data_IF_067831297997
#
_entry.id   IF_067831297997
#
_cell.length_a   1.000
_cell.length_b   1.000
_cell.length_c   1.000
_cell.angle_alpha   90.00
_cell.angle_beta   90.00
_cell.angle_gamma   90.00
#
_symmetry.space_group_name_H-M   'P 1'
#
loop_
_entity.id
_entity.type
_entity.pdbx_description
1 polymer ?
#
# COMPACT_ATOMS: atom_id res chain seq x y z
N UNK A 1 -12.54 51.01 23.46
CA UNK A 1 -11.44 50.38 22.55
C UNK A 1 -11.37 49.14 23.14
N UNK A 2 -12.25 48.00 22.19
CA UNK A 2 -12.41 46.91 22.96
C UNK A 2 -11.94 45.78 21.79
N UNK A 3 -10.70 45.62 21.86
CA UNK A 3 -10.49 44.43 20.70
C UNK A 3 -10.63 43.19 20.84
N UNK A 4 -11.15 42.99 19.32
CA UNK A 4 -11.98 41.91 19.15
C UNK A 4 -11.00 40.43 19.16
N UNK A 5 -11.00 39.75 20.10
CA UNK A 5 -10.42 38.25 19.96
C UNK A 5 -11.19 37.83 18.46
N UNK A 6 -10.80 36.93 17.41
CA UNK A 6 -10.95 35.98 16.82
C UNK A 6 -10.72 34.48 17.50
N UNK A 7 -11.04 34.06 17.48
CA UNK A 7 -11.31 32.46 18.03
C UNK A 7 -10.87 31.73 16.42
N UNK A 8 -9.44 31.71 16.21
CA UNK A 8 -9.29 30.38 15.52
C UNK A 8 -9.28 29.22 16.17
N UNK A 9 -10.33 28.54 16.18
CA UNK A 9 -10.54 26.84 15.59
C UNK A 9 -10.12 26.34 14.81
N UNK A 10 -8.50 26.10 15.00
CA UNK A 10 -8.32 25.01 14.22
C UNK A 10 -8.43 23.72 14.73
N UNK A 11 -9.56 23.48 13.37
CA UNK A 11 -9.94 21.87 13.63
C UNK A 11 -9.53 20.92 12.93
N UNK A 12 -8.05 20.60 13.84
CA UNK A 12 -7.03 19.57 12.96
C UNK A 12 -8.12 17.78 12.89
N UNK A 13 -8.57 17.89 11.69
CA UNK A 13 -8.98 16.83 11.13
C UNK A 13 -7.72 15.74 11.32
N UNK A 14 -7.35 14.98 12.31
CA UNK A 14 -6.36 14.45 12.13
C UNK A 14 -6.77 12.67 11.92
N UNK A 15 -6.92 13.07 10.40
CA UNK A 15 -7.15 11.62 9.31
C UNK A 15 -5.88 10.38 10.10
N UNK A 16 -5.88 9.57 10.96
CA UNK A 16 -5.21 8.51 11.15
C UNK A 16 -6.11 7.17 10.36
N UNK A 17 -5.41 7.42 9.06
CA UNK A 17 -5.63 5.95 7.91
C UNK A 17 -3.86 5.95 8.13
N UNK A 18 -4.37 4.48 8.62
CA UNK A 18 -2.68 3.45 9.15
C UNK A 18 -2.75 2.73 8.29
N UNK A 19 -2.38 3.05 7.10
CA UNK A 19 -2.10 2.00 6.10
C UNK A 19 -1.34 1.02 7.13
N UNK A 20 -1.22 -0.38 7.25
CA UNK A 20 -0.40 -1.27 7.74
C UNK A 20 0.07 -1.68 6.41
N UNK A 21 1.23 -1.28 6.13
CA UNK A 21 1.60 -2.41 4.82
C UNK A 21 1.90 -3.37 5.70
N UNK A 22 1.25 -4.45 5.14
CA UNK A 22 1.73 -6.15 5.25
C UNK A 22 2.33 -6.31 3.82
N UNK A 23 3.76 -6.41 4.35
CA UNK A 23 4.46 -7.13 2.96
C UNK A 23 4.55 -7.80 1.78
N UNK A 24 4.30 -7.12 1.13
CA UNK A 24 4.79 -7.72 -0.58
C UNK A 24 3.76 -8.68 -1.16
N UNK A 25 2.62 -9.07 -0.40
CA UNK A 25 1.16 -10.01 -1.05
C UNK A 25 0.12 -9.16 -1.61
N UNK A 26 -0.14 -8.85 -2.54
CA UNK A 26 -1.56 -8.98 -3.52
C UNK A 26 -2.10 -10.26 -3.87
N UNK A 27 -3.49 -9.73 -3.60
CA UNK A 27 -4.48 -10.75 -3.57
C UNK A 27 -4.39 -11.28 -5.14
N UNK A 28 -4.40 -12.58 -5.15
CA UNK A 28 -4.62 -13.64 -6.43
C UNK A 28 -5.79 -14.05 -6.97
N UNK A 29 -6.03 -13.99 -8.20
CA UNK A 29 -7.51 -14.36 -8.52
C UNK A 29 -6.73 -15.89 -9.26
N UNK A 30 -7.37 -16.76 -8.74
CA UNK A 30 -7.52 -18.47 -9.14
C UNK A 30 -8.43 -19.57 -9.14
N UNK A 31 -9.10 -20.16 -10.39
CA UNK A 31 -9.97 -20.47 -10.30
C UNK A 31 -11.77 -19.61 -9.95
N UNK A 32 -11.56 -18.45 -10.12
CA UNK A 32 -12.75 -17.54 -9.81
C UNK A 32 -12.28 -17.37 -7.70
N UNK A 33 -11.61 -17.84 -7.40
CA UNK A 33 -11.18 -17.32 -6.15
C UNK A 33 -10.19 -16.57 -6.05
N UNK A 34 -11.03 -14.98 -5.12
CA UNK A 34 -9.61 -14.04 -4.55
C UNK A 34 -8.32 -15.12 -3.60
N UNK A 35 -7.03 -14.96 -3.84
CA UNK A 35 -6.78 -15.80 -3.30
C UNK A 35 -5.66 -14.67 -2.34
N UNK A 36 -5.51 -14.94 -1.12
CA UNK A 36 -4.94 -13.57 -0.07
C UNK A 36 -3.33 -14.20 0.62
N UNK A 37 -2.28 -13.19 0.64
CA UNK A 37 -1.62 -13.59 1.73
C UNK A 37 -1.91 -13.97 3.12
N UNK A 38 -1.86 -14.80 3.65
CA UNK A 38 -2.13 -15.60 5.09
C UNK A 38 -1.67 -14.42 6.30
N UNK A 39 -0.30 -13.84 6.37
CA UNK A 39 0.20 -13.03 7.27
C UNK A 39 -0.44 -11.68 6.74
N UNK A 40 -0.49 -11.32 5.44
CA UNK A 40 -0.89 -9.92 5.32
C UNK A 40 -2.09 -9.39 5.27
N UNK A 41 -3.44 -10.52 5.69
CA UNK A 41 -4.70 -10.26 5.85
C UNK A 41 -4.59 -10.36 7.70
N UNK A 42 -4.34 -12.21 7.79
CA UNK A 42 -4.87 -12.39 9.19
C UNK A 42 -4.10 -11.53 10.14
N UNK A 43 -3.12 -10.75 10.35
CA UNK A 43 -2.46 -10.14 11.27
C UNK A 43 -2.91 -9.15 11.40
N UNK A 44 -3.89 -7.85 10.60
CA UNK A 44 -4.28 -6.94 10.63
C UNK A 44 -5.72 -6.95 10.75
N UNK A 45 -6.20 -8.64 10.80
CA UNK A 45 -7.50 -9.07 12.01
C UNK A 45 -6.92 -8.61 13.23
N UNK A 46 -6.18 -8.88 13.43
CA UNK A 46 -5.78 -9.33 15.06
C UNK A 46 -5.61 -10.62 15.57
N UNK A 47 -5.10 -11.60 14.16
CA UNK A 47 -4.62 -13.01 14.61
C UNK A 47 -3.04 -12.79 14.78
N UNK A 48 -2.23 -13.64 15.55
CA UNK A 48 -1.12 -14.25 15.76
C UNK A 48 -0.91 -15.06 14.22
N UNK A 49 -0.03 -15.03 13.63
CA UNK A 49 0.70 -16.09 12.67
C UNK A 49 1.92 -16.43 12.93
N UNK A 50 1.79 -18.06 13.41
CA UNK A 50 3.45 -18.86 13.34
C UNK A 50 3.49 -19.94 12.25
N UNK A 51 4.59 -20.24 12.38
CA UNK A 51 5.15 -21.20 10.98
C UNK A 51 5.67 -22.05 11.82
N UNK A 52 5.05 -23.56 11.81
CA UNK A 52 5.96 -24.72 12.57
C UNK A 52 6.66 -25.46 11.10
N UNK A 53 8.04 -25.10 11.24
CA UNK A 53 9.42 -25.68 10.09
C UNK A 53 9.03 -27.30 10.30
N UNK A 54 8.86 -28.08 11.21
CA UNK A 54 9.13 -29.17 11.63
C UNK A 54 8.04 -30.20 10.92
N UNK A 55 6.84 -29.38 10.95
CA UNK A 55 5.37 -30.05 10.40
C UNK A 55 4.98 -29.50 9.21
N UNK A 56 5.84 -28.11 8.46
CA UNK A 56 5.48 -27.37 8.02
C UNK A 56 3.82 -26.65 7.89
N UNK A 57 3.38 -26.59 9.26
CA UNK A 57 2.23 -25.76 9.06
C UNK A 57 2.12 -24.45 9.46
N UNK A 58 1.12 -23.83 9.39
CA UNK A 58 0.70 -22.07 9.09
C UNK A 58 -0.41 -22.23 10.97
N UNK A 59 0.40 -21.75 11.83
CA UNK A 59 -1.16 -21.84 12.86
C UNK A 59 -1.47 -20.37 12.85
N UNK A 60 -2.79 -20.21 13.33
CA UNK A 60 -3.55 -18.96 13.06
C UNK A 60 -3.81 -18.90 14.47
N UNK A 61 -4.29 -17.56 15.30
CA UNK A 61 -5.09 -17.44 16.56
C UNK A 61 -5.40 -16.28 16.82
N UNK A 62 -6.42 -16.15 17.45
CA UNK A 62 -6.98 -15.45 18.04
C UNK A 62 -7.49 -15.90 19.34
N UNK A 63 -8.30 -14.55 20.11
CA UNK A 63 -9.04 -15.43 21.45
C UNK A 63 -9.85 -16.06 21.30
N UNK A 64 -10.57 -15.92 19.77
CA UNK A 64 -11.81 -17.03 19.50
C UNK A 64 -11.75 -17.96 18.59
N UNK A 65 -10.40 -18.10 18.05
CA UNK A 65 -10.55 -19.55 16.84
C UNK A 65 -8.87 -19.32 17.21
N UNK A 66 -8.97 -20.77 16.94
CA UNK A 66 -7.24 -21.78 16.15
C UNK A 66 -7.88 -22.37 15.12
N UNK A 67 -6.49 -22.35 14.42
CA UNK A 67 -6.91 -22.15 12.71
C UNK A 67 -5.42 -23.05 12.35
N UNK A 68 -5.76 -24.21 11.54
CA UNK A 68 -4.39 -25.13 11.15
C UNK A 68 -3.94 -25.47 9.88
N UNK A 69 -3.07 -24.64 9.49
CA UNK A 69 -3.10 -25.36 7.79
C UNK A 69 -1.50 -25.78 7.42
N UNK A 70 -2.15 -27.20 6.75
CA UNK A 70 -0.86 -27.70 6.61
C UNK A 70 -0.36 -27.01 5.02
N UNK A 71 1.37 -27.16 4.69
CA UNK A 71 1.54 -26.61 3.09
C UNK A 71 0.89 -28.16 2.17
N UNK A 72 0.85 -27.12 1.26
CA UNK A 72 0.09 -28.23 0.29
C UNK A 72 -1.10 -29.60 0.59
N UNK A 73 -1.59 -28.94 1.81
CA UNK A 73 -2.83 -29.56 2.14
C UNK A 73 -3.94 -29.05 1.00
N UNK A 74 -4.99 -29.60 0.65
CA UNK A 74 -6.48 -29.22 0.23
C UNK A 74 -7.34 -28.67 0.97
N UNK A 75 -7.37 -28.80 2.43
CA UNK A 75 -7.91 -28.67 3.50
C UNK A 75 -7.39 -28.09 4.50
N UNK A 76 -8.08 -26.86 5.18
CA UNK A 76 -7.40 -26.73 6.74
C UNK A 76 -8.63 -26.54 7.90
N UNK A 77 -8.10 -26.68 9.22
CA UNK A 77 -8.97 -26.84 10.41
C UNK A 77 -8.73 -25.68 11.04
N UNK A 78 -10.79 -25.26 11.46
CA UNK A 78 -10.74 -24.31 12.29
C UNK A 78 -11.76 -24.79 13.68
N UNK A 79 -10.48 -24.71 14.37
CA UNK A 79 -11.40 -24.81 15.81
C UNK A 79 -11.82 -26.23 15.95
N UNK A 80 -10.86 -27.31 16.03
CA UNK A 80 -10.84 -28.41 15.21
C UNK A 80 -12.28 -29.00 14.39
N UNK A 81 -12.92 -28.23 13.21
CA UNK A 81 -13.54 -28.77 11.89
C UNK A 81 -12.79 -28.28 10.92
N UNK A 82 -12.81 -29.45 10.21
CA UNK A 82 -12.71 -29.38 8.95
C UNK A 82 -12.77 -28.80 7.95
N UNK A 83 -12.30 -27.79 7.04
CA UNK A 83 -13.18 -27.21 5.85
C UNK A 83 -12.20 -27.21 4.73
N UNK A 84 -12.70 -27.99 3.70
CA UNK A 84 -12.67 -28.22 2.41
C UNK A 84 -13.10 -26.87 1.43
N UNK A 85 -11.89 -26.02 1.15
CA UNK A 85 -12.49 -24.37 0.17
C UNK A 85 -12.83 -25.20 -1.12
N UNK A 86 -13.17 -24.41 -2.32
CA UNK A 86 -13.60 -24.92 -3.59
C UNK A 86 -12.04 -24.54 -4.23
N UNK A 87 -11.25 -23.63 -3.64
CA UNK A 87 -10.06 -23.25 -4.15
C UNK A 87 -9.39 -23.80 -2.88
N UNK A 88 -7.70 -24.40 -2.97
CA UNK A 88 -6.88 -24.93 -2.03
C UNK A 88 -6.04 -23.84 -2.32
N UNK A 89 -5.59 -23.83 -0.34
CA UNK A 89 -4.25 -22.85 -0.44
C UNK A 89 -3.33 -23.31 -1.50
N UNK A 90 -2.55 -22.49 -1.78
CA UNK A 90 -1.39 -21.94 -2.68
C UNK A 90 -0.33 -21.87 -2.01
N UNK A 91 1.16 -21.77 -2.30
CA UNK A 91 2.35 -21.44 -2.11
C UNK A 91 2.31 -20.46 -3.17
N UNK A 92 3.31 -19.33 -3.63
CA UNK A 92 3.39 -18.15 -4.34
C UNK A 92 4.93 -17.23 -3.64
N UNK A 93 5.65 -18.00 -4.20
CA UNK A 93 7.12 -17.15 -4.01
C UNK A 93 7.52 -17.40 -2.43
N UNK A 94 7.16 -18.58 -1.65
CA UNK A 94 7.16 -18.37 -0.50
C UNK A 94 6.47 -18.29 0.45
N UNK A 95 5.38 -17.58 -0.23
CA UNK A 95 4.24 -17.17 0.58
C UNK A 95 2.96 -17.70 0.47
N UNK A 96 2.37 -18.15 1.57
CA UNK A 96 1.13 -18.90 1.73
C UNK A 96 -0.11 -17.86 1.19
N UNK A 97 -0.76 -18.28 -0.14
CA UNK A 97 -1.89 -17.73 -0.08
C UNK A 97 -3.14 -18.47 0.14
N UNK A 98 -4.37 -17.81 0.45
CA UNK A 98 -5.54 -18.96 0.96
C UNK A 98 -6.68 -17.87 0.18
N UNK A 99 -7.90 -19.17 0.18
CA UNK A 99 -9.26 -18.28 -0.64
C UNK A 99 -9.79 -17.57 0.73
N UNK A 100 -9.84 -16.03 0.54
CA UNK A 100 -10.34 -15.07 1.01
C UNK A 100 -11.74 -15.44 1.78
N UNK A 101 -12.35 -15.71 1.07
CA UNK A 101 -14.32 -15.86 1.07
C UNK A 101 -14.12 -17.43 1.83
N UNK A 102 -13.19 -18.46 2.05
CA UNK A 102 -13.64 -19.87 2.54
C UNK A 102 -13.01 -19.32 4.22
N UNK A 103 -12.16 -18.62 4.45
CA UNK A 103 -11.29 -18.41 5.57
C UNK A 103 -12.36 -17.21 6.45
N UNK A 104 -13.31 -16.23 5.15
CA UNK A 104 -13.89 -15.52 6.02
C UNK A 104 -15.30 -15.94 6.62
N UNK A 105 -15.70 -16.83 5.85
CA UNK A 105 -16.94 -17.58 6.43
C UNK A 105 -16.63 -18.52 7.34
N UNK A 106 -15.15 -19.48 7.77
CA UNK A 106 -14.59 -20.06 8.89
C UNK A 106 -14.66 -19.18 10.39
N UNK A 107 -14.43 -17.85 9.89
CA UNK A 107 -14.05 -17.28 11.21
C UNK A 107 -15.01 -15.93 10.92
N UNK A 108 -16.28 -16.37 10.69
CA UNK A 108 -17.57 -15.30 10.75
C UNK A 108 -17.28 -13.72 10.55
N UNK A 109 -16.23 -13.99 9.46
CA UNK A 109 -16.35 -12.69 8.65
C UNK A 109 -16.59 -12.30 7.58
N UNK A 110 -16.98 -11.04 7.29
CA UNK A 110 -17.76 -10.97 6.70
C UNK A 110 -16.79 -10.00 4.93
N UNK A 111 -17.16 -10.99 4.18
CA UNK A 111 -16.34 -10.63 2.67
C UNK A 111 -17.36 -9.93 1.49
N UNK A 112 -16.61 -9.35 0.64
CA UNK A 112 -17.39 -8.63 -0.16
C UNK A 112 -16.22 -8.17 -1.42
N UNK A 113 -16.83 -8.44 -2.75
CA UNK A 113 -15.88 -8.29 -3.85
C UNK A 113 -16.49 -6.71 -4.59
N UNK A 114 -15.51 -5.92 -4.72
CA UNK A 114 -15.82 -4.69 -5.79
C UNK A 114 -15.01 -4.95 -6.85
N UNK A 115 -16.09 -5.02 -7.72
CA UNK A 115 -15.55 -5.52 -9.58
C UNK A 115 -15.09 -4.06 -9.87
N UNK A 116 -15.56 -2.78 -9.76
CA UNK A 116 -14.43 -1.58 -10.43
C UNK A 116 -13.03 -1.67 -9.56
N UNK A 117 -13.06 -1.74 -8.29
CA UNK A 117 -11.43 -1.69 -7.60
C UNK A 117 -10.98 -2.66 -7.73
N UNK A 118 -11.30 -4.26 -8.38
CA UNK A 118 -10.41 -5.22 -8.28
C UNK A 118 -10.40 -5.66 -7.17
N UNK A 119 -10.91 -5.72 -6.17
CA UNK A 119 -10.79 -5.82 -4.86
C UNK A 119 -11.60 -6.73 -3.79
N UNK A 120 -10.93 -7.43 -3.08
CA UNK A 120 -11.57 -8.20 -2.27
C UNK A 120 -11.56 -7.37 -0.79
N UNK A 121 -12.84 -7.03 0.10
CA UNK A 121 -13.08 -6.99 1.31
C UNK A 121 -12.86 -8.08 2.43
N UNK A 122 -12.64 -7.90 3.90
CA UNK A 122 -12.71 -8.41 4.99
C UNK A 122 -12.95 -7.90 5.57
N UNK A 123 -13.96 -7.88 7.01
CA UNK A 123 -13.95 -7.54 7.83
C UNK A 123 -14.63 -8.43 8.99
N UNK A 124 -13.68 -7.99 10.33
CA UNK A 124 -13.61 -9.04 11.66
C UNK A 124 -13.78 -8.03 12.63
N UNK A 125 -14.58 -7.86 13.64
CA UNK A 125 -14.88 -7.08 14.59
C UNK A 125 -14.20 -5.70 14.74
N UNK A 126 -14.85 -5.02 13.21
CA UNK A 126 -14.65 -3.89 13.30
C UNK A 126 -13.06 -3.58 12.52
N UNK A 127 -12.32 -4.33 12.32
CA UNK A 127 -11.75 -4.54 11.73
C UNK A 127 -11.57 -4.59 10.19
N UNK A 128 -11.38 -3.95 9.56
CA UNK A 128 -11.81 -3.83 7.78
C UNK A 128 -10.05 -4.15 7.08
N UNK A 129 -10.28 -4.70 6.20
CA UNK A 129 -9.06 -5.22 5.06
C UNK A 129 -9.46 -5.46 4.35
N UNK A 130 -8.68 -4.76 3.02
CA UNK A 130 -8.96 -4.31 1.59
C UNK A 130 -7.81 -4.88 0.60
N UNK A 131 -7.89 -6.07 0.42
CA UNK A 131 -6.95 -6.60 -0.77
C UNK A 131 -7.16 -6.52 -2.02
N UNK A 132 -6.18 -5.82 -2.85
CA UNK A 132 -6.63 -5.63 -4.34
C UNK A 132 -5.65 -6.84 -5.38
N UNK A 133 -6.51 -6.85 -6.27
CA UNK A 133 -5.92 -8.29 -7.10
C UNK A 133 -5.33 -7.51 -8.28
N UNK A 134 -5.41 -6.68 -8.46
CA UNK A 134 -4.82 -6.04 -9.98
C UNK A 134 -3.39 -4.86 -9.27
N UNK A 135 -3.25 -4.97 -8.22
CA UNK A 135 -2.33 -3.84 -7.02
C UNK A 135 -1.66 -4.45 -6.10
N UNK A 136 -0.51 -4.51 -6.02
CA UNK A 136 0.71 -4.96 -5.02
C UNK A 136 0.41 -5.14 -3.37
N UNK A 137 -0.57 -4.58 -3.30
CA UNK A 137 -0.76 -3.96 -1.57
C UNK A 137 -2.09 -4.51 -1.03
N UNK A 138 -1.81 -4.41 0.10
CA UNK A 138 -3.23 -4.03 1.47
C UNK A 138 -3.67 -3.18 1.88
N UNK A 139 -5.02 -2.53 1.76
CA UNK A 139 -5.13 -1.31 3.30
C UNK A 139 -5.81 -1.88 4.31
N UNK A 140 -5.30 -1.67 5.35
CA UNK A 140 -6.15 -1.93 6.96
C UNK A 140 -6.46 -1.23 7.87
N UNK A 141 -7.15 -1.10 8.45
CA UNK A 141 -7.92 -0.31 9.49
C UNK A 141 -8.75 -0.62 10.07
N UNK A 142 -9.92 0.54 10.91
CA UNK A 142 -11.66 0.54 11.27
C UNK A 142 -12.09 0.59 9.96
N UNK A 143 -13.26 0.21 10.59
CA UNK A 143 -14.75 0.11 9.46
C UNK A 143 -14.93 2.17 9.40
N UNK A 144 -14.31 2.46 10.24
CA UNK A 144 -14.89 4.28 10.56
C UNK A 144 -13.63 4.90 9.54
N UNK A 145 -12.48 4.65 9.27
CA UNK A 145 -11.89 4.74 8.66
C UNK A 145 -11.69 4.15 7.49
N UNK A 146 -12.11 3.50 6.92
CA UNK A 146 -12.04 2.61 5.69
C UNK A 146 -13.21 2.71 4.94
N UNK A 147 -14.08 3.82 5.68
CA UNK A 147 -15.19 4.00 4.61
C UNK A 147 -15.11 5.43 3.49
N UNK A 148 -14.17 5.05 2.43
CA UNK A 148 -14.14 5.94 1.27
C UNK A 148 -15.50 6.82 1.36
N UNK A 149 -16.27 7.32 1.85
CA UNK A 149 -17.73 8.16 1.62
C UNK A 149 -17.41 8.25 0.17
N UNK A 150 -18.11 7.56 -1.18
CA UNK A 150 -18.47 7.59 -2.24
C UNK A 150 -18.78 9.23 -2.11
N UNK A 151 -18.63 10.29 -3.33
CA UNK A 151 -18.89 11.32 -3.34
C UNK A 151 -20.72 11.12 -3.40
N UNK A 152 -21.21 11.30 -2.23
CA UNK A 152 -22.54 11.63 -2.45
C UNK A 152 -23.05 12.87 -3.42
N UNK A 153 -23.68 12.32 -4.69
CA UNK A 153 -24.40 12.97 -5.34
C UNK A 153 -25.61 13.60 -4.54
N UNK A 154 -25.52 14.70 -4.26
CA UNK A 154 -27.25 15.15 -4.06
C UNK A 154 -27.54 14.73 -5.31
N UNK A 155 -28.89 13.94 -5.09
CA UNK A 155 -30.02 13.84 -5.52
C UNK A 155 -30.69 15.01 -4.90
N UNK A 156 -31.20 15.96 -6.28
CA UNK A 156 -32.02 17.23 -5.65
C UNK A 156 -33.44 16.66 -6.10
N UNK A 157 -34.08 16.12 -5.62
CA UNK A 157 -35.70 15.83 -5.40
C UNK A 157 -36.08 17.34 -5.97
N UNK A 158 -37.21 17.21 -7.52
CA UNK A 158 -37.59 18.07 -8.22
C UNK A 158 -39.13 17.66 -7.57
N UNK A 159 -39.53 18.70 -6.70
CA UNK A 159 -40.80 19.37 -6.89
C UNK A 159 -41.44 20.46 -7.11
N UNK A 160 -42.00 19.83 -8.37
CA UNK A 160 -42.85 21.31 -8.98
C UNK A 160 -43.92 22.54 -8.11
N UNK A 161 -43.41 23.54 -8.47
CA UNK A 161 -44.83 24.84 -8.82
C UNK A 161 -44.28 25.67 -9.59
N UNK A 162 -44.67 26.05 -10.96
CA UNK A 162 -45.37 27.19 -11.67
C UNK A 162 -45.15 28.45 -11.61
N UNK A 163 -44.54 29.01 -12.30
CA UNK A 163 -44.97 29.97 -13.27
C UNK A 163 -44.74 31.44 -12.27
N UNK A 164 -43.77 32.92 -12.89
CA UNK A 164 -44.52 33.52 -13.79
C UNK A 164 -43.09 34.29 -14.10
N UNK A 165 -43.20 34.80 -15.52
CA UNK A 165 -42.52 35.81 -16.50
C UNK A 165 -41.21 37.16 -15.83
N UNK A 166 -40.66 36.91 -16.47
CA UNK A 166 -40.47 38.68 -17.23
C UNK A 166 -38.96 38.51 -17.56
N UNK A 167 -38.66 38.17 -18.99
CA UNK A 167 -37.62 39.47 -19.92
C UNK A 167 -36.01 39.01 -19.63
N UNK A 168 -35.84 38.09 -20.55
CA UNK A 168 -34.57 38.25 -21.42
C UNK A 168 -33.62 39.22 -21.53
N UNK A 169 -32.65 39.27 -21.19
CA UNK A 169 -31.30 39.59 -21.94
C UNK A 169 -30.36 38.59 -21.99
N UNK A 170 -29.53 38.22 -23.88
CA UNK A 170 -29.03 37.05 -24.10
C UNK A 170 -27.56 37.61 -23.78
N UNK A 171 -26.37 36.49 -22.65
CA UNK A 171 -25.29 36.75 -23.57
C UNK A 171 -25.21 34.92 -23.40
N UNK A 172 -25.10 34.72 -24.97
CA UNK A 172 -24.08 33.37 -24.68
C UNK A 172 -23.13 33.28 -24.41
N UNK A 173 -22.27 32.25 -23.47
CA UNK A 173 -21.36 31.65 -22.83
C UNK A 173 -21.42 30.10 -23.51
N UNK A 174 -21.42 29.57 -24.60
CA UNK A 174 -20.92 28.15 -24.27
C UNK A 174 -20.60 27.65 -23.56
N UNK A 175 -21.25 27.13 -22.47
CA UNK A 175 -20.67 25.78 -21.76
C UNK A 175 -19.76 25.01 -23.00
N UNK A 176 -18.90 25.42 -22.97
CA UNK A 176 -18.19 23.55 -23.16
C UNK A 176 -18.12 23.03 -22.18
N UNK A 177 -18.41 21.88 -22.56
CA UNK A 177 -18.09 20.18 -21.67
C UNK A 177 -16.70 19.98 -21.52
N UNK A 178 -15.83 20.75 -21.23
CA UNK A 178 -14.64 20.08 -20.93
C UNK A 178 -14.38 18.93 -21.00
N UNK A 179 -14.12 18.28 -21.55
CA UNK A 179 -13.71 16.43 -21.72
C UNK A 179 -12.19 17.30 -21.94
N UNK A 180 -11.57 17.81 -21.10
CA UNK A 180 -10.00 18.08 -21.58
C UNK A 180 -9.29 16.68 -22.44
N UNK A 181 -8.96 16.78 -23.88
CA UNK A 181 -8.43 15.88 -24.22
C UNK A 181 -6.90 15.92 -23.90
N UNK A 182 -6.23 14.98 -22.85
CA UNK A 182 -4.85 15.24 -22.49
C UNK A 182 -4.05 15.17 -23.11
N UNK A 183 -2.76 16.17 -23.04
CA UNK A 183 -2.04 16.25 -24.18
C UNK A 183 -1.07 14.97 -24.33
N UNK A 184 -0.81 14.65 -25.47
CA UNK A 184 0.52 13.50 -25.31
C UNK A 184 2.02 13.79 -24.56
N UNK A 185 2.08 15.14 -23.72
CA UNK A 185 3.37 15.32 -22.79
C UNK A 185 2.41 15.21 -21.45
N UNK A 186 1.74 15.43 -21.49
CA UNK A 186 1.15 14.95 -19.80
C UNK A 186 0.85 13.79 -19.43
N UNK A 187 0.56 12.77 -19.90
CA UNK A 187 1.06 11.43 -19.81
C UNK A 187 2.52 10.79 -20.79
N UNK A 188 2.97 11.43 -20.98
CA UNK A 188 4.21 11.29 -22.17
C UNK A 188 5.18 10.16 -21.23
N UNK A 189 4.92 8.39 -21.68
CA UNK A 189 5.50 7.82 -21.14
C UNK A 189 4.85 6.92 -20.32
N UNK A 190 3.91 7.39 -19.32
CA UNK A 190 3.07 6.60 -18.50
C UNK A 190 1.37 6.28 -18.60
N UNK A 191 0.93 5.88 -18.98
CA UNK A 191 -0.16 5.33 -19.30
C UNK A 191 -1.11 5.87 -17.77
N UNK A 192 -2.06 6.75 -18.00
CA UNK A 192 -2.73 7.06 -17.16
C UNK A 192 -2.69 7.87 -15.63
N UNK A 193 -0.78 8.11 -15.25
CA UNK A 193 -0.36 9.11 -14.42
C UNK A 193 0.21 10.09 -14.84
N UNK A 194 -0.36 11.49 -14.90
CA UNK A 194 0.39 12.62 -15.24
C UNK A 194 1.68 12.79 -14.68
N UNK A 195 2.53 13.40 -15.56
CA UNK A 195 4.26 13.43 -15.42
C UNK A 195 4.06 14.35 -14.25
N UNK A 196 3.55 15.52 -14.38
CA UNK A 196 3.72 16.21 -12.85
C UNK A 196 3.93 15.83 -11.90
N UNK A 197 2.97 14.60 -11.24
CA UNK A 197 2.39 13.86 -10.08
C UNK A 197 3.58 13.00 -10.20
N UNK A 198 4.09 12.30 -11.50
CA UNK A 198 5.47 11.05 -11.18
C UNK A 198 6.51 12.29 -11.16
N UNK A 199 6.38 13.31 -11.35
CA UNK A 199 8.09 14.16 -10.93
C UNK A 199 8.19 14.63 -9.99
N UNK A 200 6.88 14.88 -8.91
CA UNK A 200 6.76 15.16 -7.59
C UNK A 200 7.55 13.76 -6.63
N UNK A 201 6.84 12.60 -7.14
CA UNK A 201 7.01 11.56 -6.30
C UNK A 201 8.89 10.93 -6.46
N UNK A 202 8.98 11.11 -7.73
CA UNK A 202 10.70 11.30 -7.99
C UNK A 202 11.63 12.38 -7.61
N UNK A 203 11.46 13.66 -7.79
CA UNK A 203 12.38 14.83 -6.68
C UNK A 203 12.42 14.11 -5.59
N UNK A 204 11.12 13.62 -4.83
CA UNK A 204 11.41 13.43 -2.96
C UNK A 204 12.06 12.03 -2.80
N UNK A 205 11.88 11.07 -3.62
CA UNK A 205 12.71 9.90 -3.32
C UNK A 205 13.94 9.97 -3.79
N UNK A 206 14.21 11.13 -5.27
CA UNK A 206 15.79 11.80 -5.44
C UNK A 206 16.52 12.14 -3.94
N UNK A 207 15.46 13.22 -3.52
CA UNK A 207 15.68 14.25 -2.65
C UNK A 207 16.47 13.01 -0.90
N UNK A 208 15.53 12.12 -0.86
CA UNK A 208 16.02 10.87 -0.23
C UNK A 208 17.40 10.11 -0.33
N UNK A 209 17.51 9.89 -1.79
CA UNK A 209 18.75 9.27 -2.02
C UNK A 209 19.59 10.27 -1.61
N UNK A 210 19.96 11.41 -2.17
CA UNK A 210 20.81 12.47 -2.00
C UNK A 210 21.55 13.00 -0.80
N UNK A 211 20.45 12.68 0.37
CA UNK A 211 20.63 12.79 1.50
C UNK A 211 21.26 11.94 2.63
N UNK A 212 21.04 10.25 2.07
CA UNK A 212 21.38 9.13 2.54
C UNK A 212 22.71 9.10 2.34
N UNK A 213 23.45 8.33 3.52
CA UNK A 213 24.61 7.99 3.22
C UNK A 213 25.59 6.78 4.55
N UNK A 214 25.72 5.71 4.49
CA UNK A 214 25.75 4.63 5.28
C UNK A 214 25.84 5.51 6.72
N UNK A 215 24.79 5.07 7.83
CA UNK A 215 24.89 5.08 9.04
C UNK A 215 24.27 6.05 9.67
N UNK A 216 23.19 7.04 8.47
CA UNK A 216 22.76 7.88 8.78
C UNK A 216 21.15 7.95 8.36
N UNK A 217 20.71 6.57 8.04
CA UNK A 217 19.16 6.29 8.21
C UNK A 217 17.95 6.52 9.08
N UNK A 218 18.26 6.00 10.91
CA UNK A 218 17.57 6.12 11.46
C UNK A 218 17.33 7.45 11.72
N UNK A 219 18.14 8.66 11.76
CA UNK A 219 18.49 9.94 11.69
C UNK A 219 17.96 10.72 10.73
N UNK A 220 18.05 10.48 9.27
CA UNK A 220 17.64 10.95 8.08
C UNK A 220 15.79 11.03 8.40
N UNK A 221 15.65 12.29 8.37
CA UNK A 221 14.36 12.51 8.79
C UNK A 221 13.61 11.76 7.41
N UNK A 222 13.98 12.15 5.98
CA UNK A 222 13.30 11.46 5.08
C UNK A 222 12.99 10.29 4.91
N UNK A 223 13.85 9.38 5.67
CA UNK A 223 13.66 7.84 5.29
C UNK A 223 12.74 7.91 6.56
N UNK A 224 12.43 8.19 7.47
CA UNK A 224 11.26 7.65 8.80
C UNK A 224 9.77 7.94 7.95
N UNK A 225 8.67 6.52 9.00
CA UNK A 225 8.42 6.28 8.46
C UNK A 225 6.98 7.53 8.03
N UNK A 226 6.87 8.12 9.16
CA UNK A 226 6.16 9.17 9.46
C UNK A 226 6.56 10.07 7.93
N UNK A 227 7.49 10.97 7.82
CA UNK A 227 7.66 11.70 6.78
C UNK A 227 7.63 11.38 5.47
N UNK A 228 7.45 9.69 5.25
CA UNK A 228 7.21 9.04 3.93
C UNK A 228 5.75 9.38 3.89
N UNK A 229 4.64 8.79 5.12
CA UNK A 229 3.26 9.12 4.85
C UNK A 229 2.89 10.53 4.69
N UNK A 230 3.60 11.92 5.01
CA UNK A 230 3.29 12.53 5.06
C UNK A 230 3.71 12.94 3.28
N UNK A 231 4.95 12.78 3.05
CA UNK A 231 5.02 12.97 1.53
C UNK A 231 3.85 11.91 0.75
N UNK A 232 3.52 10.65 0.73
CA UNK A 232 2.69 9.87 0.30
C UNK A 232 0.91 10.89 0.22
N UNK A 233 1.05 11.39 1.18
CA UNK A 233 -0.35 11.95 1.66
C UNK A 233 -0.34 13.26 0.65
N UNK A 234 0.57 14.14 0.44
CA UNK A 234 0.86 14.96 -0.57
C UNK A 234 0.41 14.30 -1.99
N UNK A 235 1.42 13.69 -2.20
CA UNK A 235 0.95 12.88 -3.79
C UNK A 235 -0.19 13.12 -4.15
N UNK A 236 -0.98 11.82 -3.08
CA UNK A 236 -2.42 11.59 -2.89
C UNK A 236 -3.77 12.78 -2.85
N UNK A 237 -3.17 14.38 -2.27
CA UNK A 237 -3.78 15.06 -2.74
C UNK A 237 -3.98 15.98 -3.65
N UNK A 238 -2.67 15.66 -4.73
CA UNK A 238 -2.77 15.89 -5.99
C UNK A 238 -3.15 14.41 -7.47
N UNK A 239 -3.58 14.08 -6.96
CA UNK A 239 -4.10 12.88 -7.37
C UNK A 239 -5.38 12.79 -7.96
N UNK A 240 -5.92 13.09 -9.58
CA UNK A 240 -7.43 13.15 -9.80
C UNK A 240 -7.94 12.06 -10.33
N UNK A 241 -7.07 10.59 -10.21
CA UNK A 241 -7.71 9.57 -11.44
C UNK A 241 -7.38 8.46 -10.30
N UNK A 242 -8.00 7.10 -10.68
CA UNK A 242 -7.92 5.71 -10.05
C UNK A 242 -6.48 5.33 -10.39
N UNK A 243 -5.94 5.80 -11.66
CA UNK A 243 -4.48 5.48 -11.98
C UNK A 243 -3.94 5.81 -11.05
N UNK A 244 -4.28 7.74 -11.20
CA UNK A 244 -2.59 8.19 -10.24
C UNK A 244 -2.64 7.93 -8.59
N UNK A 245 -3.92 7.35 -8.07
CA UNK A 245 -3.93 6.56 -7.00
C UNK A 245 -3.02 5.20 -6.54
N UNK A 246 -3.65 4.28 -7.89
CA UNK A 246 -2.73 3.13 -7.70
C UNK A 246 -1.20 3.48 -7.96
N UNK A 247 -0.76 4.46 -8.56
CA UNK A 247 0.83 4.54 -9.14
C UNK A 247 1.52 5.47 -7.26
N UNK A 248 0.59 5.81 -6.61
CA UNK A 248 1.16 6.56 -5.30
C UNK A 248 1.22 5.30 -4.57
N UNK A 249 0.14 4.45 -4.43
CA UNK A 249 0.09 3.47 -3.34
C UNK A 249 1.25 2.57 -3.86
N UNK A 250 1.90 2.28 -5.19
CA UNK A 250 3.17 1.36 -5.47
C UNK A 250 4.34 2.00 -5.32
N UNK A 251 4.17 3.57 -5.20
CA UNK A 251 5.17 4.47 -5.32
C UNK A 251 5.81 4.54 -3.72
N UNK A 252 4.81 5.10 -2.56
CA UNK A 252 4.69 5.22 -1.69
C UNK A 252 5.41 3.52 -1.03
N UNK A 253 5.09 2.50 -1.52
CA UNK A 253 5.33 1.45 -1.01
C UNK A 253 7.12 0.97 -1.54
N UNK A 254 7.63 1.50 -2.48
CA UNK A 254 8.61 1.61 -3.01
C UNK A 254 9.32 2.60 -2.30
N UNK A 255 9.20 3.73 -1.45
CA UNK A 255 9.94 4.80 -0.54
C UNK A 255 10.56 3.53 0.58
N UNK A 256 9.27 3.17 1.44
CA UNK A 256 8.98 2.20 2.34
C UNK A 256 10.06 1.74 2.46
N UNK A 257 9.82 0.42 1.44
CA UNK A 257 11.10 -0.40 0.76
C UNK A 257 12.71 -0.01 0.57
N UNK A 258 12.51 1.18 -0.16
CA UNK A 258 14.02 1.97 -0.34
C UNK A 258 14.16 2.62 1.15
N UNK A 259 13.74 2.94 2.19
CA UNK A 259 14.09 3.20 3.64
C UNK A 259 14.57 1.94 4.35
N UNK A 260 13.36 0.89 4.58
CA UNK A 260 14.04 -0.64 5.22
C UNK A 260 15.97 -0.94 4.31
N UNK A 261 15.44 -0.40 2.97
CA UNK A 261 17.12 -1.29 2.31
C UNK A 261 18.08 -0.65 3.42
N UNK A 262 17.93 1.20 3.13
CA UNK A 262 18.95 1.84 3.45
C UNK A 262 19.38 1.05 5.29
N UNK A 263 18.02 1.40 5.91
CA UNK A 263 18.30 0.32 7.43
C UNK A 263 18.92 -0.94 7.55
N UNK A 264 18.81 -1.97 6.38
CA UNK A 264 19.67 -2.97 6.27
C UNK A 264 21.09 -2.38 5.73
N UNK A 265 20.87 -1.60 4.99
CA UNK A 265 22.62 -1.14 4.90
C UNK A 265 23.35 -0.49 6.05
N UNK A 266 23.26 0.02 6.93
CA UNK A 266 23.93 1.04 7.99
C UNK A 266 23.61 -0.37 8.88
N UNK A 267 22.71 -1.41 9.35
CA UNK A 267 22.95 -2.65 10.36
C UNK A 267 24.06 -3.37 9.71
N UNK A 268 24.20 -3.42 8.62
CA UNK A 268 25.34 -4.39 7.85
C UNK A 268 26.66 -3.70 8.12
N UNK A 269 26.74 -2.07 8.19
CA UNK A 269 28.43 -1.66 7.87
C UNK A 269 28.35 -1.60 9.23
N UNK A 270 27.57 -1.70 10.33
CA UNK A 270 27.78 -1.46 12.37
C UNK A 270 27.64 -2.88 12.60
N UNK A 271 27.71 -3.96 11.75
CA UNK A 271 28.03 -5.22 12.68
C UNK A 271 28.64 -5.80 13.68
N UNK A 272 30.04 -5.29 13.26
CA UNK A 272 30.91 -5.61 14.23
C UNK A 272 31.99 -4.45 14.64
N UNK A 273 32.33 -4.92 16.24
CA UNK A 273 33.12 -3.71 16.87
C UNK A 273 34.82 -3.65 16.34
N UNK A 274 34.90 -4.77 15.53
CA UNK A 274 36.26 -4.82 15.15
C UNK A 274 36.92 -4.04 14.04
N UNK A 275 37.80 -2.87 14.32
CA UNK A 275 38.69 -1.84 13.49
C UNK A 275 38.78 -2.45 12.34
N UNK A 276 39.44 -3.49 12.26
CA UNK A 276 39.80 -4.38 10.99
C UNK A 276 38.50 -4.74 9.51
N UNK A 277 37.83 -5.35 10.59
CA UNK A 277 36.95 -5.90 9.72
C UNK A 277 35.41 -5.03 9.36
N UNK A 278 35.43 -3.93 10.57
CA UNK A 278 34.90 -2.84 10.12
C UNK A 278 34.86 -2.26 9.08
N UNK A 279 36.11 -1.81 7.98
CA UNK A 279 36.42 -1.07 7.07
C UNK A 279 35.84 -1.90 6.19
N UNK A 280 36.21 -2.54 5.95
CA UNK A 280 35.36 -4.19 4.77
C UNK A 280 34.08 -4.26 4.86
N UNK A 281 33.45 -4.10 5.85
CA UNK A 281 31.99 -4.17 6.18
C UNK A 281 31.05 -3.09 5.57
N UNK A 282 32.12 -1.64 6.02
CA UNK A 282 31.76 -0.46 5.17
C UNK A 282 31.97 -0.21 4.07
N UNK A 283 32.84 -0.89 3.57
CA UNK A 283 32.63 -0.80 1.69
C UNK A 283 31.92 -1.72 1.00
N UNK A 284 31.86 -3.00 1.79
CA UNK A 284 30.48 -3.74 0.90
C UNK A 284 29.32 -2.93 1.39
N UNK A 285 29.05 -2.07 2.42
CA UNK A 285 27.61 -1.26 2.60
C UNK A 285 27.67 -0.74 1.80
N UNK A 286 28.69 0.01 1.01
CA UNK A 286 29.14 1.30 0.07
C UNK A 286 28.37 0.38 -1.42
N UNK A 287 29.00 -0.79 -1.45
CA UNK A 287 28.80 -1.32 -2.74
C UNK A 287 26.68 -1.94 -2.46
N UNK A 288 26.40 -2.12 -1.33
CA UNK A 288 24.98 -1.91 -1.48
C UNK A 288 24.52 -0.88 -1.16
N UNK A 289 24.74 0.15 -1.11
CA UNK A 289 24.27 1.29 -0.92
C UNK A 289 24.00 2.05 -2.65
N UNK A 290 25.58 1.69 -3.46
CA UNK A 290 25.61 2.43 -5.01
C UNK A 290 23.95 0.80 -5.54
N UNK A 291 24.01 0.19 -4.89
CA UNK A 291 23.06 -0.97 -5.84
C UNK A 291 21.67 -0.27 -5.15
N UNK A 292 21.25 0.00 -4.32
CA UNK A 292 20.05 0.63 -3.84
C UNK A 292 19.84 1.88 -4.61
N UNK A 293 20.90 2.79 -4.94
CA UNK A 293 20.74 4.11 -5.93
C UNK A 293 20.55 3.78 -7.33
N UNK A 294 21.07 2.51 -7.53
CA UNK A 294 20.85 2.30 -8.91
C UNK A 294 19.18 2.07 -9.37
N UNK A 295 18.71 1.02 -8.45
CA UNK A 295 16.84 0.72 -8.42
C UNK A 295 16.27 2.34 -8.09
N UNK A 296 16.52 2.83 -6.92
CA UNK A 296 15.83 4.25 -7.32
C UNK A 296 15.76 5.26 -8.13
N UNK A 297 17.00 5.39 -9.09
CA UNK A 297 17.17 5.78 -10.84
C UNK A 297 16.44 4.83 -11.42
N UNK A 298 16.09 3.55 -11.42
CA UNK A 298 15.50 2.51 -12.30
C UNK A 298 13.86 3.30 -12.29
N UNK A 299 13.57 3.54 -10.92
CA UNK A 299 12.29 4.08 -10.84
C UNK A 299 11.67 4.62 -11.37
N UNK A 300 12.68 6.10 -11.61
CA UNK A 300 12.38 7.36 -12.91
C UNK A 300 12.33 6.89 -14.03
N UNK A 301 12.50 5.91 -14.73
CA UNK A 301 12.68 5.12 -15.97
C UNK A 301 11.38 4.43 -15.95
N UNK A 302 10.42 4.12 -15.02
CA UNK A 302 9.19 3.28 -14.85
C UNK A 302 8.14 3.99 -15.67
N UNK A 303 7.21 2.84 -17.29
CA UNK A 303 6.37 3.30 -17.70
C UNK A 303 5.45 2.84 -17.46
N UNK A 304 5.33 1.94 -16.37
CA UNK A 304 4.18 1.65 -15.87
C UNK A 304 3.86 1.50 -14.41
N UNK A 305 2.56 0.81 -13.49
CA UNK A 305 2.78 0.60 -12.68
C UNK A 305 3.66 -1.32 -12.23
N UNK A 306 3.80 -1.82 -13.46
CA UNK A 306 4.51 -3.12 -13.68
C UNK A 306 5.55 -3.09 -13.31
N UNK A 307 6.24 -2.11 -13.64
CA UNK A 307 8.00 -1.20 -14.01
C UNK A 307 7.76 -0.66 -12.38
N UNK A 308 6.94 -0.60 -11.95
CA UNK A 308 7.24 0.33 -10.32
C UNK A 308 7.42 -0.87 -9.55
N UNK A 309 6.52 -1.71 -9.69
CA UNK A 309 6.51 -3.18 -8.92
C UNK A 309 7.71 -4.16 -9.11
N UNK A 310 8.40 -4.01 -9.99
CA UNK A 310 9.61 -4.81 -10.40
C UNK A 310 10.86 -3.98 -10.00
N UNK A 311 10.84 -2.42 -9.68
CA UNK A 311 11.97 -1.76 -9.39
C UNK A 311 11.50 -2.03 -7.73
N UNK A 312 10.13 -1.85 -7.41
CA UNK A 312 9.92 -2.40 -5.98
C UNK A 312 10.61 -3.89 -5.35
N UNK A 313 10.30 -4.98 -5.99
CA UNK A 313 10.75 -6.61 -5.97
C UNK A 313 12.37 -6.17 -5.93
N UNK A 314 13.13 -5.64 -6.88
CA UNK A 314 14.27 -5.47 -6.94
C UNK A 314 15.16 -4.79 -5.50
N UNK A 315 14.51 -3.60 -4.77
CA UNK A 315 14.49 -3.00 -3.70
C UNK A 315 14.95 -4.19 -2.68
N UNK A 316 13.34 -5.40 -2.84
CA UNK A 316 12.90 -6.12 -1.91
C UNK A 316 14.09 -7.03 -1.85
N UNK A 317 14.17 -7.46 -2.80
CA UNK A 317 15.62 -8.81 -2.70
C UNK A 317 16.88 -8.45 -2.60
N UNK A 318 17.41 -6.95 -2.97
CA UNK A 318 18.98 -6.45 -2.27
C UNK A 318 18.69 -6.57 -0.35
N UNK A 319 17.90 -5.61 0.04
CA UNK A 319 17.41 -5.79 1.51
C UNK A 319 17.19 -7.24 1.97
N UNK A 320 16.93 -8.18 1.77
CA UNK A 320 17.07 -9.74 1.50
C UNK A 320 18.46 -10.36 1.91
N UNK A 321 18.86 -10.05 0.55
CA UNK A 321 20.66 -10.55 0.26
C UNK A 321 21.27 -9.80 1.37
N UNK A 322 20.71 -8.31 1.87
CA UNK A 322 22.05 -8.03 2.69
C UNK A 322 21.81 -8.83 4.39
N UNK A 323 20.35 -8.81 4.66
CA UNK A 323 20.00 -9.32 5.80
C UNK A 323 20.45 -11.13 5.69
N UNK A 324 21.00 -11.82 4.68
CA UNK A 324 21.08 -13.33 5.10
C UNK A 324 22.70 -12.79 4.96
N UNK A 325 23.57 -11.81 4.96
CA UNK A 325 25.04 -11.65 5.40
C UNK A 325 24.95 -11.43 7.07
N UNK A 326 24.00 -11.61 7.69
CA UNK A 326 23.97 -11.13 9.53
C UNK A 326 24.31 -12.83 9.79
N UNK A 327 23.83 -13.63 9.02
CA UNK A 327 23.82 -14.86 10.31
C UNK A 327 24.54 -16.06 9.58
#
# INVERSE_FOLDING_TARGET
>A
MKKKLLSVLATTVLCIVTATSSFGASGVIRNGSVLVPLRGVFENLGFKVYWNSDTETAQIFNENYSISIQKNADTFVVNGKTISPDTPQTIIDGTMYLPLRALGDAVSAQTSWNEENKSAVIELNGKKVTVYTDKNYIVAGTSENLDLKEPTTKAIETTTETTTEATTEVTTEETTTGSTTATVDEYAGFAGVRYSLRKQVIADLQKAQKQYHVGNADTLSLMQRDAIVLASNQWLSMANSNEERSYIDVATEFYLRFADAAKAIDEYANRTSDTTSKAMYKAQADDFKDRMDAIVDSFSMCKSISDVNNAYNSMYDLSRQIRRFNW
#
